data_IF_168369658674
#
_entry.id   IF_168369658674
#
_cell.length_a   1.000
_cell.length_b   1.000
_cell.length_c   1.000
_cell.angle_alpha   90.00
_cell.angle_beta   90.00
_cell.angle_gamma   90.00
#
_symmetry.space_group_name_H-M   'P 1'
#
loop_
_entity.id
_entity.type
_entity.pdbx_description
1 polymer ?
#
# COMPACT_ATOMS: atom_id res chain seq x y z
N UNK A 1 -7.47 -8.70 -17.42
CA UNK A 1 -7.19 -9.35 -15.41
C UNK A 1 -9.23 -8.94 -15.25
N UNK A 2 -10.07 -8.88 -16.17
CA UNK A 2 -11.80 -8.81 -15.43
C UNK A 2 -11.77 -10.17 -15.49
N UNK A 3 -11.24 -11.38 -16.35
CA UNK A 3 -12.01 -12.54 -17.19
C UNK A 3 -11.69 -13.40 -15.50
N UNK A 4 -10.35 -13.19 -15.50
CA UNK A 4 -9.66 -14.18 -14.34
C UNK A 4 -10.73 -14.27 -12.96
N UNK A 5 -11.01 -12.84 -12.42
CA UNK A 5 -11.92 -12.68 -10.80
C UNK A 5 -13.56 -13.34 -11.10
N UNK A 6 -13.64 -13.48 -12.38
CA UNK A 6 -15.18 -14.22 -12.80
C UNK A 6 -15.48 -15.30 -12.03
N UNK A 7 -14.21 -16.34 -12.52
CA UNK A 7 -13.98 -17.81 -12.42
C UNK A 7 -14.14 -18.44 -10.87
N UNK A 8 -13.40 -17.77 -10.41
CA UNK A 8 -12.54 -18.05 -8.50
C UNK A 8 -13.55 -18.38 -7.79
N UNK A 9 -13.78 -19.13 -6.93
CA UNK A 9 -14.88 -19.09 -5.83
C UNK A 9 -14.91 -18.12 -4.75
N UNK A 10 -14.09 -17.17 -5.23
CA UNK A 10 -14.26 -16.01 -4.03
C UNK A 10 -15.18 -14.67 -3.93
N UNK A 11 -15.96 -15.60 -4.75
CA UNK A 11 -17.56 -14.61 -4.83
C UNK A 11 -18.14 -14.90 -3.04
N UNK A 12 -17.88 -16.27 -3.07
CA UNK A 12 -18.74 -16.19 -1.70
C UNK A 12 -18.21 -16.22 -0.33
N UNK A 13 -16.78 -15.69 -0.56
CA UNK A 13 -15.77 -15.27 0.39
C UNK A 13 -15.98 -13.69 0.95
N UNK A 14 -16.00 -13.12 -0.53
CA UNK A 14 -16.20 -11.64 -0.20
C UNK A 14 -18.15 -11.44 0.71
N UNK A 15 -18.77 -12.07 -0.08
CA UNK A 15 -20.32 -12.27 0.22
C UNK A 15 -20.16 -12.61 2.15
N UNK A 16 -19.43 -13.64 2.85
CA UNK A 16 -19.23 -13.92 3.68
C UNK A 16 -18.63 -13.11 4.93
N UNK A 17 -17.33 -12.02 3.97
CA UNK A 17 -16.75 -11.26 4.96
C UNK A 17 -17.85 -10.03 4.67
N UNK A 18 -18.53 -9.78 4.01
CA UNK A 18 -19.18 -8.14 4.12
C UNK A 18 -20.66 -8.64 4.68
N UNK A 19 -21.02 -9.87 5.26
CA UNK A 19 -22.18 -10.21 5.60
C UNK A 19 -21.82 -10.40 7.11
N UNK A 20 -20.54 -10.67 7.65
CA UNK A 20 -19.67 -10.46 9.04
C UNK A 20 -20.25 -9.36 9.57
N UNK A 21 -20.29 -8.68 10.66
CA UNK A 21 -20.21 -7.93 11.52
C UNK A 21 -18.03 -6.99 11.56
N UNK A 22 -17.82 -7.73 11.86
CA UNK A 22 -16.27 -7.67 12.11
C UNK A 22 -15.32 -7.57 10.71
N UNK A 23 -16.16 -8.61 9.65
CA UNK A 23 -14.90 -7.98 8.17
C UNK A 23 -15.61 -6.62 7.82
N UNK A 24 -16.78 -6.36 7.93
CA UNK A 24 -17.27 -4.97 7.54
C UNK A 24 -16.50 -3.81 8.45
N UNK A 25 -16.20 -3.82 9.57
CA UNK A 25 -15.55 -3.19 9.99
C UNK A 25 -13.82 -3.21 10.07
N UNK A 26 -13.22 -4.28 9.52
CA UNK A 26 -12.08 -4.13 9.16
C UNK A 26 -11.93 -3.90 7.70
N UNK A 27 -12.59 -3.86 6.77
CA UNK A 27 -12.42 -3.34 5.52
C UNK A 27 -12.82 -1.77 5.47
N UNK A 28 -14.02 -1.24 6.18
CA UNK A 28 -14.43 0.27 6.41
C UNK A 28 -12.89 0.88 6.95
N UNK A 29 -12.42 0.29 8.45
CA UNK A 29 -11.35 0.70 9.27
C UNK A 29 -10.04 0.81 7.97
N UNK A 30 -9.96 -0.36 7.48
CA UNK A 30 -8.57 -0.49 6.48
C UNK A 30 -8.75 0.86 5.19
N UNK A 31 -9.97 0.74 4.79
CA UNK A 31 -10.39 1.98 3.62
C UNK A 31 -10.12 3.04 4.29
N UNK A 32 -10.44 3.60 5.22
CA UNK A 32 -10.77 4.58 5.84
C UNK A 32 -9.36 4.98 6.39
N UNK A 33 -8.75 4.45 7.12
CA UNK A 33 -7.18 4.54 7.06
C UNK A 33 -6.34 4.66 6.15
N UNK A 34 -6.19 4.09 5.64
CA UNK A 34 -5.66 3.90 4.56
C UNK A 34 -5.52 4.61 2.77
N UNK A 35 -6.99 4.79 2.30
CA UNK A 35 -7.48 5.90 1.45
C UNK A 35 -7.51 7.26 1.99
N UNK A 36 -8.75 7.51 2.91
CA UNK A 36 -9.06 8.87 3.15
C UNK A 36 -7.91 9.53 4.32
N UNK A 37 -7.13 8.40 5.00
CA UNK A 37 -6.27 9.50 6.01
C UNK A 37 -5.32 9.63 5.59
N UNK A 38 -4.58 8.61 4.76
CA UNK A 38 -3.64 8.01 3.99
C UNK A 38 -3.24 9.57 2.92
N UNK A 39 -4.27 9.93 2.14
CA UNK A 39 -4.37 10.49 0.95
C UNK A 39 -4.46 12.04 1.96
N UNK A 40 -5.24 12.38 2.47
CA UNK A 40 -5.43 13.49 2.94
C UNK A 40 -3.76 13.92 4.00
N UNK A 41 -3.64 13.11 4.55
CA UNK A 41 -2.82 13.59 5.22
C UNK A 41 -1.48 13.70 4.53
N UNK A 42 -1.34 12.90 2.98
CA UNK A 42 -0.23 12.81 2.19
C UNK A 42 -0.63 14.78 1.40
N UNK A 43 -1.74 14.74 1.23
CA UNK A 43 -1.98 17.00 1.02
C UNK A 43 -1.89 17.38 1.56
N UNK A 44 -1.95 17.34 3.29
CA UNK A 44 -1.45 18.05 3.54
C UNK A 44 -0.38 18.64 3.80
N UNK A 45 0.80 17.11 4.25
CA UNK A 45 2.57 17.22 3.55
C UNK A 45 2.77 18.11 2.56
N UNK A 46 1.92 17.69 1.69
CA UNK A 46 2.31 18.37 0.26
C UNK A 46 2.54 20.14 0.38
N UNK A 47 1.04 20.42 1.25
CA UNK A 47 0.78 22.03 1.21
C UNK A 47 1.90 22.50 2.21
N UNK A 48 2.29 22.03 3.34
CA UNK A 48 2.76 22.45 4.71
C UNK A 48 4.60 22.02 4.29
N UNK A 49 5.30 21.24 3.27
CA UNK A 49 6.13 21.00 3.03
C UNK A 49 6.76 21.45 1.78
N UNK A 50 7.87 21.22 1.60
CA UNK A 50 7.99 22.27 0.37
C UNK A 50 7.82 20.67 -0.69
N UNK A 51 7.16 21.15 -1.56
CA UNK A 51 6.75 19.50 -2.78
C UNK A 51 7.60 18.61 -3.45
N UNK A 52 8.93 18.97 -3.85
CA UNK A 52 10.01 18.36 -3.69
C UNK A 52 10.59 17.23 -2.48
N UNK A 53 10.05 17.49 -1.37
CA UNK A 53 10.91 16.96 -0.05
C UNK A 53 9.61 16.07 0.07
N UNK A 54 8.43 15.89 0.26
CA UNK A 54 7.36 15.44 0.45
C UNK A 54 7.51 14.56 -0.97
N UNK A 55 7.67 14.79 -2.29
CA UNK A 55 7.31 13.68 -3.55
C UNK A 55 8.38 12.57 -3.21
N UNK A 56 9.90 12.97 -2.52
CA UNK A 56 11.21 12.08 -2.43
C UNK A 56 10.39 11.29 -1.34
N UNK A 57 10.14 11.95 -0.34
CA UNK A 57 9.40 11.03 1.02
C UNK A 57 8.18 10.05 0.18
N UNK A 58 7.60 10.39 -0.48
CA UNK A 58 6.29 9.52 -0.68
C UNK A 58 7.11 8.20 -1.85
N UNK A 59 8.28 9.00 -2.63
CA UNK A 59 8.77 7.79 -3.38
C UNK A 59 9.59 6.55 -2.88
N UNK A 60 9.72 6.80 -1.44
CA UNK A 60 10.74 5.92 -0.69
C UNK A 60 9.83 4.98 -0.25
N UNK A 61 8.18 5.05 0.07
CA UNK A 61 7.18 3.97 0.32
C UNK A 61 7.77 2.49 -0.40
N UNK A 62 8.02 2.14 -1.41
CA UNK A 62 8.87 0.82 -1.62
C UNK A 62 9.70 0.15 -0.67
N UNK A 63 10.70 1.31 -0.11
CA UNK A 63 11.80 0.57 0.96
C UNK A 63 10.99 0.65 2.30
N UNK A 64 10.05 1.46 2.57
CA UNK A 64 9.50 1.50 4.08
C UNK A 64 8.58 0.76 3.97
N UNK A 65 7.94 0.05 3.24
CA UNK A 65 6.74 -0.97 3.28
C UNK A 65 7.74 -2.40 3.54
N UNK A 66 8.79 -2.64 3.24
CA UNK A 66 9.83 -3.92 3.59
C UNK A 66 9.55 -4.22 4.82
N UNK A 67 10.32 -3.39 5.88
CA UNK A 67 10.14 -3.47 7.12
C UNK A 67 9.36 -3.62 8.08
N UNK A 68 7.80 -3.02 7.46
CA UNK A 68 6.55 -3.41 7.85
C UNK A 68 6.00 -5.09 7.60
N UNK A 69 6.82 -5.28 6.30
CA UNK A 69 5.99 -6.50 6.04
C UNK A 69 6.58 -7.52 6.94
N UNK A 70 7.64 -7.63 7.02
CA UNK A 70 8.50 -8.50 8.24
C UNK A 70 7.98 -8.25 9.36
N UNK A 71 7.74 -7.01 9.89
CA UNK A 71 7.37 -7.04 11.62
C UNK A 71 6.16 -7.23 11.73
N UNK A 72 5.16 -6.59 10.68
CA UNK A 72 4.20 -7.26 11.07
C UNK A 72 3.05 -8.09 10.35
N UNK A 73 3.18 -8.24 9.03
CA UNK A 73 2.94 -9.04 8.68
C UNK A 73 3.12 -10.43 8.28
N UNK A 74 4.24 -10.81 9.08
CA UNK A 74 5.70 -11.84 9.31
C UNK A 74 5.80 -12.47 8.04
N UNK A 75 6.10 -11.49 6.54
CA UNK A 75 6.10 -12.12 5.50
C UNK A 75 7.39 -12.55 5.45
N UNK A 76 8.16 -13.47 4.70
CA UNK A 76 9.34 -14.26 4.51
C UNK A 76 9.96 -13.02 3.36
N UNK A 77 10.87 -12.33 3.21
CA UNK A 77 11.00 -11.69 2.31
C UNK A 77 12.15 -12.34 1.29
N UNK A 78 12.02 -12.39 0.02
CA UNK A 78 12.73 -12.98 -0.80
C UNK A 78 14.10 -12.00 -1.07
N UNK A 79 15.24 -12.70 -1.63
CA UNK A 79 16.57 -11.31 -2.21
C UNK A 79 16.02 -10.61 -3.55
N UNK A 80 14.87 -11.48 -3.73
CA UNK A 80 14.25 -10.84 -5.43
C UNK A 80 13.26 -9.34 -4.87
N UNK A 81 12.68 -9.86 -3.92
CA UNK A 81 11.93 -8.23 -3.25
C UNK A 81 12.29 -7.32 -2.58
N UNK A 82 13.57 -7.75 -2.14
CA UNK A 82 14.59 -6.77 -1.85
C UNK A 82 15.03 -5.95 -3.00
N UNK A 83 15.96 -6.88 -4.17
CA UNK A 83 15.66 -6.35 -4.98
C UNK A 83 15.15 -5.17 -6.08
N UNK A 84 13.63 -5.99 -6.09
CA UNK A 84 12.73 -5.38 -6.56
C UNK A 84 12.40 -3.79 -6.23
N UNK A 85 12.42 -3.76 -4.76
CA UNK A 85 12.23 -2.33 -3.96
C UNK A 85 13.65 -1.52 -4.04
N UNK A 86 14.91 -1.83 -4.19
CA UNK A 86 15.81 -1.09 -4.57
C UNK A 86 15.91 -0.42 -5.43
N UNK A 87 15.63 -1.19 -6.78
CA UNK A 87 15.82 -0.69 -8.05
C UNK A 87 13.97 -0.06 -8.21
N UNK A 88 13.19 -0.39 -7.49
CA UNK A 88 12.00 1.02 -7.36
C UNK A 88 12.51 2.53 -7.09
N UNK A 89 13.10 2.06 -5.89
CA UNK A 89 13.42 3.58 -4.98
C UNK A 89 15.01 4.38 -5.82
N UNK A 90 15.43 3.54 -6.82
CA UNK A 90 16.91 4.25 -7.36
C UNK A 90 15.86 4.69 -8.69
N UNK A 91 15.15 4.25 -9.23
CA UNK A 91 14.21 4.54 -10.32
C UNK A 91 13.63 5.43 -9.89
N UNK A 92 12.67 5.77 -8.99
CA UNK A 92 11.94 7.05 -8.35
C UNK A 92 13.01 8.31 -8.32
N UNK A 93 14.39 7.78 -7.87
CA UNK A 93 15.20 8.94 -7.47
C UNK A 93 15.89 9.50 -9.11
N UNK A 94 16.01 8.89 -9.65
CA UNK A 94 16.41 9.48 -11.16
C UNK A 94 15.34 10.40 -12.12
N UNK A 95 14.15 9.84 -11.54
CA UNK A 95 12.71 10.63 -12.49
C UNK A 95 12.59 12.20 -11.27
N UNK A 96 13.25 12.09 -10.42
CA UNK A 96 13.15 13.25 -9.83
C UNK A 96 14.34 14.40 -9.23
N UNK A 97 15.68 13.57 -10.04
CA UNK A 97 16.50 14.59 -9.97
C UNK A 97 16.52 15.70 -11.53
#
# INVERSE_FOLDING_TARGET
MGVIFLLDRRWKHLLDVIRSPRGRLTILSGAVLGTLFGVVLSMIAIRWSKAAVASTLMSTMPVLILPISVFILKEKLRPKDLFGAALSFVGSAVLFL
#
